data_IF_500051808113
#
_entry.id   IF_500051808113
#
_cell.length_a   1.000
_cell.length_b   1.000
_cell.length_c   1.000
_cell.angle_alpha   90.00
_cell.angle_beta   90.00
_cell.angle_gamma   90.00
#
_symmetry.space_group_name_H-M   'P 1'
#
loop_
_entity.id
_entity.type
_entity.pdbx_description
1 polymer ?
#
# COMPACT_ATOMS: atom_id res chain seq x y z
N UNK A 1 15.56 23.45 18.61
CA UNK A 1 15.43 21.94 17.70
C UNK A 1 14.25 22.14 16.57
N UNK A 2 15.02 23.00 15.10
CA UNK A 2 14.20 22.51 14.03
C UNK A 2 14.06 21.07 13.19
N UNK A 3 13.41 20.18 13.75
CA UNK A 3 12.86 18.98 12.85
C UNK A 3 12.26 19.32 12.15
N UNK A 4 12.71 18.46 10.88
CA UNK A 4 12.39 18.49 9.61
C UNK A 4 11.08 17.44 9.39
N UNK A 5 9.72 17.82 9.52
CA UNK A 5 8.92 16.59 9.15
C UNK A 5 8.62 16.49 7.66
N UNK A 6 8.91 14.94 7.34
CA UNK A 6 8.29 14.59 5.77
C UNK A 6 6.66 14.30 6.15
N UNK A 7 6.25 14.33 4.90
CA UNK A 7 4.65 13.96 4.47
C UNK A 7 4.66 12.26 4.57
N UNK A 8 4.32 11.64 5.28
CA UNK A 8 4.36 10.25 5.25
C UNK A 8 3.28 9.69 4.77
N UNK A 9 3.31 9.15 3.40
CA UNK A 9 2.32 7.87 2.88
C UNK A 9 2.49 7.17 3.84
N UNK A 10 1.46 5.73 4.46
CA UNK A 10 1.00 4.84 4.53
C UNK A 10 1.11 4.02 3.23
N UNK A 11 0.95 4.08 2.28
CA UNK A 11 0.85 3.05 0.61
C UNK A 11 1.77 2.82 0.86
N UNK A 12 2.82 3.93 0.54
CA UNK A 12 4.53 3.54 0.01
C UNK A 12 5.22 2.40 1.00
N UNK A 13 4.87 2.41 2.57
CA UNK A 13 5.25 1.09 3.14
C UNK A 13 4.80 -0.52 3.12
N UNK A 14 3.27 -0.19 1.78
CA UNK A 14 2.69 -1.49 1.80
C UNK A 14 3.17 -2.31 0.49
N UNK A 15 4.57 -2.67 0.12
CA UNK A 15 5.62 -2.98 -0.96
C UNK A 15 5.06 -4.54 -1.04
N UNK A 16 4.82 -5.00 -0.15
CA UNK A 16 4.99 -6.35 0.00
C UNK A 16 3.08 -6.78 0.76
N UNK A 17 3.59 -8.42 0.43
CA UNK A 17 1.87 -9.14 0.63
C UNK A 17 2.09 -8.91 2.25
N UNK A 18 3.27 -9.47 3.00
CA UNK A 18 3.20 -9.33 4.08
C UNK A 18 3.09 -8.33 5.26
N UNK A 19 3.40 -7.31 4.10
CA UNK A 19 3.06 -5.88 4.83
C UNK A 19 1.50 -5.61 5.07
N UNK A 20 0.67 -5.76 4.03
CA UNK A 20 -0.52 -5.73 3.54
C UNK A 20 -1.04 -6.23 4.44
N UNK A 21 -0.92 -7.82 4.69
CA UNK A 21 -1.53 -8.63 6.05
C UNK A 21 -1.41 -8.17 7.25
N UNK A 22 -0.43 -7.55 7.78
CA UNK A 22 -0.08 -6.83 8.90
C UNK A 22 -1.12 -5.78 9.43
N UNK A 23 -0.82 -4.91 8.11
CA UNK A 23 -1.77 -3.64 8.23
C UNK A 23 -3.19 -3.98 8.57
N UNK A 24 -3.74 -4.42 7.36
CA UNK A 24 -5.11 -5.29 7.24
C UNK A 24 -5.26 -5.78 8.72
N UNK A 25 -5.18 -6.60 9.44
CA UNK A 25 -4.95 -7.33 10.95
C UNK A 25 -5.29 -5.92 11.92
N UNK A 26 -3.98 -4.95 11.66
CA UNK A 26 -4.06 -4.25 12.60
C UNK A 26 -5.33 -3.09 12.64
N UNK A 27 -5.88 -3.07 11.38
CA UNK A 27 -7.05 -2.39 11.41
C UNK A 27 -8.39 -3.11 11.69
N UNK A 28 -8.59 -4.34 11.63
CA UNK A 28 -9.84 -5.21 11.57
C UNK A 28 -9.40 -5.32 13.34
N UNK A 29 -8.24 -5.54 14.08
CA UNK A 29 -8.08 -5.44 15.54
C UNK A 29 -8.80 -3.95 16.33
N UNK A 30 -8.89 -3.03 15.85
CA UNK A 30 -9.62 -1.66 16.29
C UNK A 30 -11.05 -1.99 16.42
N UNK A 31 -12.09 -2.94 15.28
CA UNK A 31 -13.36 -3.40 15.61
C UNK A 31 -13.91 -2.08 15.28
N UNK A 32 -13.52 -0.65 14.61
CA UNK A 32 -14.00 0.19 13.63
C UNK A 32 -14.40 0.42 12.25
N UNK A 33 -15.55 0.22 12.03
CA UNK A 33 -15.85 -0.17 10.75
C UNK A 33 -14.98 1.09 9.83
N UNK A 34 -15.52 2.33 10.10
CA UNK A 34 -14.60 3.52 9.04
C UNK A 34 -12.89 3.36 9.04
N UNK A 35 -12.42 2.97 10.18
CA UNK A 35 -11.14 2.85 10.18
C UNK A 35 -10.27 2.17 9.16
N UNK A 36 -11.49 0.72 9.22
CA UNK A 36 -11.11 -0.81 8.47
C UNK A 36 -10.85 -0.05 7.02
N UNK A 37 -12.68 0.60 6.73
CA UNK A 37 -12.31 0.94 5.29
C UNK A 37 -11.70 2.18 4.84
N UNK A 38 -10.80 3.12 5.71
CA UNK A 38 -10.00 3.85 5.57
C UNK A 38 -8.82 3.17 5.21
N UNK A 39 -7.97 2.14 5.56
CA UNK A 39 -7.25 1.29 5.74
C UNK A 39 -7.33 0.31 4.53
N UNK A 40 -8.28 -0.23 4.16
CA UNK A 40 -8.37 -0.14 2.99
C UNK A 40 -8.68 -0.13 1.30
N UNK A 41 -8.37 1.37 2.09
CA UNK A 41 -8.44 2.66 0.85
C UNK A 41 -6.73 2.58 0.28
N UNK A 42 -6.40 3.04 1.39
CA UNK A 42 -4.62 3.22 1.09
C UNK A 42 -4.05 2.03 1.02
N UNK A 43 -4.50 0.55 1.23
CA UNK A 43 -3.87 -1.15 0.52
C UNK A 43 -4.72 -0.90 -1.08
N UNK A 44 -6.16 -0.35 -1.32
CA UNK A 44 -5.94 -0.69 -2.49
C UNK A 44 -4.85 0.50 -3.04
N UNK A 45 -4.93 1.79 -2.82
CA UNK A 45 -3.56 2.82 -3.38
C UNK A 45 -2.41 1.99 -4.08
N UNK A 46 -1.57 1.46 -2.71
CA UNK A 46 -0.75 0.28 -2.45
C UNK A 46 -0.31 -0.51 -3.82
N UNK A 47 -1.46 -1.21 -4.25
CA UNK A 47 -1.47 -2.27 -5.07
C UNK A 47 -1.59 -1.93 -6.75
N UNK A 48 -2.35 -0.32 -6.59
CA UNK A 48 -2.20 0.68 -8.35
C UNK A 48 -0.48 0.83 -8.26
N UNK A 49 0.01 1.40 -7.12
CA UNK A 49 1.43 1.69 -6.73
C UNK A 49 2.24 0.77 -7.38
N UNK A 50 2.37 -0.76 -7.34
CA UNK A 50 3.18 -2.06 -7.41
C UNK A 50 3.10 -2.39 -8.57
N UNK A 51 1.94 -2.16 -9.22
CA UNK A 51 1.94 -2.31 -10.87
C UNK A 51 2.17 -1.24 -11.95
N UNK A 52 3.20 -0.02 -11.47
CA UNK A 52 3.80 0.63 -12.16
C UNK A 52 5.41 0.51 -12.19
N UNK A 53 5.61 -0.07 -10.52
CA UNK A 53 7.03 -0.46 -10.34
C UNK A 53 7.57 -1.98 -11.31
N UNK A 54 6.59 -2.10 -12.55
CA UNK A 54 6.96 -3.44 -12.99
C UNK A 54 8.32 -3.15 -14.19
N UNK A 55 9.55 -2.73 -14.37
CA UNK A 55 10.30 -2.72 -15.22
C UNK A 55 10.58 -3.82 -16.40
N UNK A 56 9.49 -5.07 -16.28
CA UNK A 56 10.23 -6.11 -16.84
C UNK A 56 8.62 -6.99 -17.49
N UNK A 57 7.71 -6.43 -18.22
CA UNK A 57 6.76 -7.03 -18.94
C UNK A 57 7.83 -6.94 -20.62
N UNK A 58 7.60 -7.64 -21.18
CA UNK A 58 8.82 -8.70 -22.18
C UNK A 58 7.36 -8.29 -23.26
N UNK A 59 8.28 -7.29 -23.92
CA UNK A 59 7.00 -7.07 -25.26
C UNK A 59 7.16 -7.93 -26.61
N UNK A 60 7.26 -9.40 -25.76
CA UNK A 60 7.25 -10.68 -26.96
C UNK A 60 5.51 -10.92 -27.39
N UNK A 61 5.53 -10.88 -28.54
CA UNK A 61 4.61 -11.65 -29.89
C UNK A 61 3.74 -11.61 -30.20
N UNK A 62 3.28 -10.30 -30.40
CA UNK A 62 2.23 -10.11 -31.27
C UNK A 62 2.46 -10.08 -32.73
N UNK A 63 3.23 -11.19 -33.33
CA UNK A 63 3.38 -11.03 -34.74
C UNK A 63 3.01 -12.75 -35.58
#
# INVERSE_FOLDING_TARGET
MTEKLFEYDPAEALVSPGAVEIFIAAALETGDADYIAKAMKVVARARGMARETDPERPLDGFT
#
